data_IF_007693974647
#
_entry.id   IF_007693974647
#
_cell.length_a   1.000
_cell.length_b   1.000
_cell.length_c   1.000
_cell.angle_alpha   90.00
_cell.angle_beta   90.00
_cell.angle_gamma   90.00
#
_symmetry.space_group_name_H-M   'P 1'
#
loop_
_entity.id
_entity.type
_entity.pdbx_description
1 polymer ?
#
# COMPACT_ATOMS: atom_id res chain seq x y z
N UNK A 1 -29.93 1.82 3.55
CA UNK A 1 -28.91 2.37 2.80
C UNK A 1 -28.59 3.42 3.56
N UNK A 2 -28.90 4.18 4.77
CA UNK A 2 -28.27 5.15 5.77
C UNK A 2 -26.81 4.04 6.29
N UNK A 3 -27.02 2.49 6.80
CA UNK A 3 -26.22 1.93 7.65
C UNK A 3 -24.87 1.81 6.73
N UNK A 4 -25.03 1.30 5.28
CA UNK A 4 -24.13 1.80 4.04
C UNK A 4 -22.99 2.72 4.15
N UNK A 5 -23.94 3.87 4.24
CA UNK A 5 -23.10 5.27 3.89
C UNK A 5 -22.24 5.92 5.53
N UNK A 6 -23.10 5.01 6.67
CA UNK A 6 -22.39 5.40 8.09
C UNK A 6 -20.92 4.35 8.13
N UNK A 7 -21.23 2.92 8.28
CA UNK A 7 -20.18 1.85 7.63
C UNK A 7 -18.60 2.66 6.72
N UNK A 8 -19.61 2.96 5.23
CA UNK A 8 -18.35 3.77 4.68
C UNK A 8 -17.72 4.92 5.06
N UNK A 9 -18.52 5.67 5.64
CA UNK A 9 -17.37 7.18 6.19
C UNK A 9 -16.88 6.69 7.47
N UNK A 10 -16.91 5.49 7.67
CA UNK A 10 -16.24 5.10 9.32
C UNK A 10 -14.79 4.60 9.01
N UNK A 11 -15.06 3.65 7.52
CA UNK A 11 -14.01 3.31 7.08
C UNK A 11 -12.78 4.13 6.33
N UNK A 12 -13.53 5.21 5.71
CA UNK A 12 -12.47 6.17 5.53
C UNK A 12 -12.16 6.92 6.06
N UNK A 13 -12.92 7.55 7.57
CA UNK A 13 -11.90 8.20 8.57
C UNK A 13 -11.11 6.63 9.25
N UNK A 14 -11.49 5.89 9.38
CA UNK A 14 -9.96 4.84 9.67
C UNK A 14 -8.97 5.10 9.19
N UNK A 15 -8.87 5.28 7.65
CA UNK A 15 -8.03 4.94 6.75
C UNK A 15 -7.18 6.29 6.91
N UNK A 16 -8.04 7.20 6.97
CA UNK A 16 -7.36 8.52 7.22
C UNK A 16 -6.24 8.09 8.45
N UNK A 17 -6.41 7.71 9.77
CA UNK A 17 -5.43 7.39 10.87
C UNK A 17 -4.20 6.90 10.73
N UNK A 18 -4.43 5.87 9.64
CA UNK A 18 -2.92 5.29 8.86
C UNK A 18 -2.81 5.81 7.83
N UNK A 19 -1.30 6.38 7.60
CA UNK A 19 -0.83 7.24 6.60
C UNK A 19 -0.55 6.34 5.47
N UNK A 20 -0.95 6.36 4.27
CA UNK A 20 -0.42 5.76 2.91
C UNK A 20 0.92 5.54 2.63
N UNK A 21 1.02 4.01 3.65
CA UNK A 21 2.15 3.50 3.50
C UNK A 21 2.86 3.40 2.23
N UNK A 22 1.62 2.98 1.31
CA UNK A 22 2.44 3.47 -0.34
C UNK A 22 1.80 4.52 -1.08
N UNK A 23 2.68 5.49 -0.91
CA UNK A 23 2.10 6.81 -2.58
C UNK A 23 2.24 6.28 -3.75
N UNK A 24 1.39 6.52 -4.57
CA UNK A 24 1.36 6.11 -5.96
C UNK A 24 2.74 6.42 -6.46
N UNK A 25 4.18 6.12 -7.47
CA UNK A 25 4.92 6.04 -7.56
C UNK A 25 4.80 5.89 -9.38
N UNK A 26 5.39 7.28 -9.49
CA UNK A 26 4.94 7.77 -11.17
C UNK A 26 6.33 6.97 -11.72
N UNK A 27 7.16 6.34 -11.41
CA UNK A 27 8.59 5.12 -12.15
C UNK A 27 8.60 4.02 -10.91
N UNK A 28 8.88 2.74 -11.74
CA UNK A 28 9.52 1.67 -11.01
C UNK A 28 10.72 2.46 -10.14
N UNK A 29 10.97 1.38 -8.82
CA UNK A 29 12.83 1.84 -8.88
C UNK A 29 13.38 1.34 -9.38
N UNK A 30 14.89 1.94 -9.34
CA UNK A 30 16.03 1.93 -10.22
C UNK A 30 16.59 0.67 -10.60
N UNK A 31 16.52 -0.03 -8.84
CA UNK A 31 16.67 -1.57 -9.17
C UNK A 31 16.26 -2.65 -9.43
N UNK A 32 14.96 -2.31 -10.12
CA UNK A 32 13.77 -3.37 -10.05
C UNK A 32 14.17 -4.73 -11.45
N UNK A 33 15.29 -4.40 -11.90
CA UNK A 33 16.14 -5.07 -12.96
C UNK A 33 16.87 -5.90 -12.78
N UNK A 34 17.23 -5.63 -10.94
CA UNK A 34 18.30 -6.12 -10.63
C UNK A 34 17.89 -8.32 -10.52
N UNK A 35 18.72 -9.32 -11.09
CA UNK A 35 18.36 -10.29 -10.56
C UNK A 35 18.52 -10.40 -8.90
N UNK A 36 17.32 -11.11 -8.15
CA UNK A 36 17.38 -11.73 -6.86
C UNK A 36 18.59 -12.01 -6.54
N UNK A 37 19.17 -11.38 -5.40
CA UNK A 37 20.36 -11.92 -4.41
C UNK A 37 20.06 -13.76 -4.72
N UNK A 38 20.97 -14.06 -5.29
CA UNK A 38 20.95 -15.64 -5.01
C UNK A 38 21.09 -16.25 -3.43
N UNK A 39 19.94 -16.85 -2.65
CA UNK A 39 20.55 -17.09 -1.66
C UNK A 39 21.99 -18.30 -1.48
N UNK A 40 22.88 -17.39 -1.30
CA UNK A 40 23.92 -17.90 -0.71
C UNK A 40 23.85 -18.47 0.83
N UNK A 41 23.12 -19.37 1.15
CA UNK A 41 22.52 -20.22 2.32
C UNK A 41 23.39 -21.62 2.27
N UNK A 42 24.66 -21.36 2.10
CA UNK A 42 25.61 -22.78 2.21
C UNK A 42 25.95 -22.98 3.78
#
# INVERSE_FOLDING_TARGET
QRSLCESERARVRAARKHGLVWAPRQSPPEDWHLPLPEDKDG
#
